data_IF_127956121959
#
_entry.id   IF_127956121959
#
_cell.length_a   1.000
_cell.length_b   1.000
_cell.length_c   1.000
_cell.angle_alpha   90.00
_cell.angle_beta   90.00
_cell.angle_gamma   90.00
#
_symmetry.space_group_name_H-M   'P 1'
#
loop_
_entity.id
_entity.type
_entity.pdbx_description
1 polymer ?
#
# COMPACT_ATOMS: atom_id res chain seq x y z
N UNK A 1 15.61 3.15 18.59
CA UNK A 1 14.58 3.88 18.32
C UNK A 1 14.56 2.44 16.98
N UNK A 2 13.67 1.03 17.05
CA UNK A 2 12.78 0.30 16.05
C UNK A 2 12.64 0.96 15.24
N UNK A 3 12.65 0.31 13.85
CA UNK A 3 12.18 0.60 12.29
C UNK A 3 11.78 -0.45 12.24
N UNK A 4 10.53 -0.58 11.85
CA UNK A 4 9.60 -1.96 11.52
C UNK A 4 8.79 -1.43 9.81
N UNK A 5 9.31 -2.53 9.09
CA UNK A 5 8.85 -2.89 7.87
C UNK A 5 7.56 -3.77 7.64
N UNK A 6 6.53 -2.82 7.47
CA UNK A 6 5.22 -3.63 6.67
C UNK A 6 4.88 -3.74 5.64
N UNK A 7 5.19 -5.14 4.76
CA UNK A 7 4.91 -5.03 3.35
C UNK A 7 3.58 -4.99 3.41
N UNK A 8 2.71 -4.13 2.80
CA UNK A 8 1.06 -4.30 2.97
C UNK A 8 0.94 -5.11 1.18
N UNK A 9 1.88 -5.29 0.34
CA UNK A 9 1.36 -5.76 -0.99
C UNK A 9 2.34 -5.95 -1.77
N UNK A 10 2.72 -7.48 -2.03
CA UNK A 10 3.84 -8.12 -2.28
C UNK A 10 3.91 -7.94 -4.06
N UNK A 11 2.59 -7.93 -4.33
CA UNK A 11 2.24 -8.36 -6.14
C UNK A 11 3.13 -7.80 -7.07
N UNK A 12 2.99 -8.14 -8.42
CA UNK A 12 3.38 -7.44 -9.46
C UNK A 12 2.04 -6.30 -9.98
N UNK A 13 2.50 -5.83 -10.82
CA UNK A 13 1.52 -4.33 -11.88
C UNK A 13 -0.30 -5.16 -11.39
N UNK A 14 -0.32 -6.24 -12.03
CA UNK A 14 -1.76 -6.78 -12.11
C UNK A 14 -2.13 -7.33 -11.03
N UNK A 15 -1.20 -7.64 -9.96
CA UNK A 15 -1.60 -8.34 -9.03
C UNK A 15 -1.75 -9.93 -9.12
N UNK A 16 -2.00 -10.95 -7.85
CA UNK A 16 -2.31 -12.06 -8.49
C UNK A 16 -3.25 -12.48 -7.25
N UNK A 17 -4.38 -13.58 -7.83
CA UNK A 17 -4.37 -14.05 -9.33
C UNK A 17 -4.88 -12.66 -10.36
N UNK A 18 -3.98 -12.90 -11.32
CA UNK A 18 -4.17 -11.97 -12.38
C UNK A 18 -5.60 -11.69 -13.00
N UNK A 19 -6.07 -11.41 -13.14
CA UNK A 19 -7.68 -11.10 -14.26
C UNK A 19 -7.29 -12.24 -15.82
N UNK A 20 -8.13 -13.30 -15.56
CA UNK A 20 -8.22 -14.36 -16.63
C UNK A 20 -7.28 -15.11 -16.51
N UNK A 21 -6.40 -15.06 -15.89
CA UNK A 21 -4.85 -16.37 -15.61
C UNK A 21 -5.41 -17.23 -15.38
N UNK A 22 -5.64 -18.51 -15.81
CA UNK A 22 -5.83 -20.31 -15.11
C UNK A 22 -4.47 -20.73 -14.91
N UNK A 23 -3.58 -19.75 -14.43
CA UNK A 23 -2.13 -20.71 -14.37
C UNK A 23 -1.84 -21.10 -12.73
N UNK A 24 -1.34 -22.23 -12.58
CA UNK A 24 -1.27 -22.78 -11.23
C UNK A 24 -1.62 -22.12 -9.93
N UNK A 25 -0.33 -21.14 -10.07
CA UNK A 25 -1.08 -19.93 -8.84
C UNK A 25 -1.77 -19.30 -9.04
N UNK A 26 -2.38 -18.39 -10.14
CA UNK A 26 -3.28 -17.91 -10.09
C UNK A 26 -4.99 -18.75 -10.00
N UNK A 27 -4.59 -20.07 -10.02
CA UNK A 27 -5.97 -20.64 -9.39
C UNK A 27 -5.88 -21.38 -7.90
N UNK A 28 -4.52 -21.19 -7.20
CA UNK A 28 -4.27 -22.25 -6.20
C UNK A 28 -5.56 -21.29 -4.99
N UNK A 29 -5.56 -22.00 -4.13
CA UNK A 29 -6.72 -21.80 -2.82
C UNK A 29 -5.64 -20.98 -1.30
N UNK A 30 -4.51 -21.47 -1.47
CA UNK A 30 -3.05 -20.82 -0.80
C UNK A 30 -3.43 -19.69 -0.87
N UNK A 31 -3.62 -19.23 0.53
CA UNK A 31 -3.40 -17.32 0.68
C UNK A 31 -2.18 -16.86 0.40
N UNK A 32 -1.52 -17.75 0.27
CA UNK A 32 0.00 -16.70 -0.06
C UNK A 32 0.45 -16.67 -1.48
N UNK A 33 -0.29 -17.37 -2.44
CA UNK A 33 -0.64 -16.76 -3.46
C UNK A 33 -1.70 -15.71 -3.99
N UNK A 34 -2.05 -15.14 -3.11
CA UNK A 34 -2.95 -13.95 -2.94
C UNK A 34 -2.08 -13.00 -2.99
N UNK A 35 -1.49 -11.84 -3.68
CA UNK A 35 -0.91 -10.49 -3.56
C UNK A 35 -1.31 -9.84 -4.33
N UNK A 36 -2.08 -8.36 -2.97
CA UNK A 36 -2.14 -7.73 -3.97
C UNK A 36 -0.87 -6.58 -4.43
N UNK A 37 -1.01 -5.03 -5.05
CA UNK A 37 0.06 -4.75 -5.73
C UNK A 37 0.73 -3.86 -4.81
N UNK A 38 2.38 -3.61 -5.65
CA UNK A 38 3.23 -3.17 -4.36
C UNK A 38 2.77 -1.74 -2.98
N UNK A 39 2.65 -2.24 -1.90
CA UNK A 39 2.93 -1.31 -1.16
C UNK A 39 3.60 -1.36 0.17
N UNK A 40 3.82 -0.35 1.08
CA UNK A 40 4.94 -0.74 2.31
C UNK A 40 4.57 0.26 3.16
N UNK A 41 4.99 0.23 4.63
CA UNK A 41 4.77 0.93 5.65
C UNK A 41 5.74 1.13 6.42
N UNK A 42 6.68 1.79 6.62
CA UNK A 42 7.45 1.86 7.44
C UNK A 42 6.96 2.77 8.80
N UNK A 43 7.37 1.94 9.87
CA UNK A 43 6.87 2.48 11.58
C UNK A 43 8.27 3.06 12.34
N UNK A 44 8.49 4.03 12.76
CA UNK A 44 9.18 4.70 13.58
C UNK A 44 8.49 5.32 14.89
N UNK A 45 8.83 4.58 16.26
CA UNK A 45 8.14 4.96 16.58
C UNK A 45 6.28 4.39 16.63
N UNK A 46 5.41 5.64 17.04
CA UNK A 46 4.35 6.10 16.49
C UNK A 46 3.86 6.78 15.13
N UNK A 47 5.12 6.88 14.35
CA UNK A 47 5.04 7.29 12.99
C UNK A 47 5.02 6.36 11.76
N UNK A 48 4.09 6.29 11.04
CA UNK A 48 3.78 5.56 9.73
C UNK A 48 4.36 6.69 8.99
N UNK A 49 5.07 5.85 7.25
CA UNK A 49 5.12 6.15 6.15
C UNK A 49 4.68 5.14 5.63
N UNK A 50 3.87 5.93 4.54
CA UNK A 50 3.47 4.96 3.51
C UNK A 50 4.66 5.04 1.71
N UNK A 51 5.02 3.89 1.85
CA UNK A 51 5.66 4.12 0.39
C UNK A 51 4.24 3.31 -0.74
N UNK A 52 4.01 3.69 -1.74
CA UNK A 52 3.25 3.89 -2.69
C UNK A 52 1.93 3.71 -2.31
N UNK A 53 0.96 4.11 -2.77
CA UNK A 53 -0.17 3.92 -2.55
C UNK A 53 -0.75 3.04 -4.07
N UNK A 54 -1.11 1.59 -3.41
CA UNK A 54 -1.64 0.64 -4.27
C UNK A 54 -3.05 0.53 -4.28
N UNK A 55 -3.71 0.92 -5.69
CA UNK A 55 -5.24 0.38 -5.72
C UNK A 55 -5.93 -0.14 -4.41
N UNK A 56 -5.10 -0.97 -4.16
CA UNK A 56 -5.73 -2.10 -2.55
C UNK A 56 -5.88 -1.52 -1.80
N UNK A 57 -4.51 -0.14 -1.49
CA UNK A 57 -4.66 0.92 -0.63
C UNK A 57 -5.24 0.26 0.83
N UNK A 58 -7.03 0.46 0.60
CA UNK A 58 -8.07 0.42 1.71
C UNK A 58 -7.94 -0.97 2.26
N UNK A 59 -8.31 -2.23 1.55
CA UNK A 59 -7.80 -3.80 1.69
C UNK A 59 -6.56 -3.60 2.59
N UNK A 60 -5.34 -3.00 2.21
CA UNK A 60 -4.36 -3.15 2.82
C UNK A 60 -4.45 -2.95 4.01
N UNK A 61 -4.66 -1.49 4.59
CA UNK A 61 -4.72 -1.33 5.21
C UNK A 61 -5.43 -1.90 6.28
N UNK A 62 -6.70 -2.70 5.81
CA UNK A 62 -7.45 -3.03 6.86
C UNK A 62 -7.41 -4.59 7.04
N UNK A 63 -6.47 -5.01 6.58
CA UNK A 63 -5.92 -6.48 6.65
C UNK A 63 -4.50 -6.10 7.61
N UNK A 64 -3.54 -5.44 8.02
CA UNK A 64 -2.70 -5.04 8.90
C UNK A 64 -3.03 -3.57 10.16
N UNK A 65 -4.15 -3.56 9.94
CA UNK A 65 -4.61 -2.22 11.03
C UNK A 65 -4.47 -1.29 10.88
N UNK A 66 -3.47 -0.62 9.65
CA UNK A 66 -3.12 0.55 9.90
C UNK A 66 -3.97 1.20 10.01
N UNK A 67 -4.34 2.28 11.29
CA UNK A 67 -4.58 3.41 11.49
C UNK A 67 -4.03 4.74 11.49
N UNK A 68 -3.26 4.89 11.22
CA UNK A 68 -1.94 6.10 11.01
C UNK A 68 -1.52 6.36 10.38
N UNK A 69 -1.20 7.19 9.11
CA UNK A 69 -0.61 7.70 7.97
C UNK A 69 0.28 8.66 8.26
N UNK A 70 1.51 9.54 8.58
CA UNK A 70 2.23 10.90 8.82
C UNK A 70 2.82 11.29 7.51
N UNK A 71 3.18 10.32 6.91
CA UNK A 71 3.54 11.47 5.40
C UNK A 71 3.53 9.50 3.88
N UNK A 72 3.51 10.11 3.30
CA UNK A 72 3.22 9.39 1.61
C UNK A 72 5.04 9.34 0.87
N UNK A 73 4.88 8.63 0.57
CA UNK A 73 6.37 8.99 -0.09
C UNK A 73 6.26 7.69 -1.40
N UNK A 74 6.50 8.50 -2.47
CA UNK A 74 6.05 7.78 -3.78
C UNK A 74 7.55 7.71 -4.07
N UNK A 75 7.66 5.95 -4.57
CA UNK A 75 9.06 5.76 -5.73
C UNK A 75 9.20 6.42 -6.86
N UNK A 76 7.80 5.70 -7.52
CA UNK A 76 7.30 6.70 -9.43
C UNK A 76 5.89 6.81 -9.33
N UNK A 77 5.57 7.32 -10.28
CA UNK A 77 4.65 7.71 -11.02
C UNK A 77 3.29 6.51 -11.79
N UNK A 78 3.93 5.54 -11.69
CA UNK A 78 3.30 4.25 -12.47
C UNK A 78 1.78 3.80 -11.60
N UNK A 79 0.71 4.20 -12.04
CA UNK A 79 -0.38 3.52 -11.99
C UNK A 79 -0.88 2.85 -10.82
N UNK A 80 0.23 1.68 -10.92
CA UNK A 80 -0.48 0.67 -9.82
C UNK A 80 0.10 1.22 -8.32
N UNK A 81 1.44 2.21 -8.44
CA UNK A 81 1.35 2.93 -7.16
C UNK A 81 0.95 3.95 -6.67
N UNK A 82 0.01 5.05 -7.80
CA UNK A 82 -0.15 5.85 -7.04
C UNK A 82 -1.81 6.22 -7.12
N UNK A 83 -2.63 5.15 -7.94
CA UNK A 83 -3.84 4.98 -7.78
C UNK A 83 -4.79 5.05 -6.66
N UNK A 84 -4.19 4.37 -5.57
CA UNK A 84 -4.84 4.64 -4.28
C UNK A 84 -5.06 5.62 -3.55
N UNK A 85 -4.26 6.92 -3.81
CA UNK A 85 -3.84 7.98 -3.24
C UNK A 85 -5.56 8.41 -2.64
N UNK A 86 -6.41 8.45 -3.41
CA UNK A 86 -7.46 8.41 -2.92
C UNK A 86 -7.83 8.36 -1.31
N UNK A 87 -7.54 7.22 -1.05
CA UNK A 87 -8.61 6.18 0.29
C UNK A 87 -7.33 6.85 1.44
N UNK A 88 -5.94 7.70 1.14
CA UNK A 88 -5.18 8.64 2.28
C UNK A 88 -5.85 9.48 2.43
N UNK A 89 -6.58 10.10 2.28
CA UNK A 89 -7.96 11.12 3.03
C UNK A 89 -8.61 10.62 4.11
N UNK A 90 -9.03 9.11 4.46
CA UNK A 90 -9.20 8.92 5.50
C UNK A 90 -8.37 8.93 6.50
N UNK A 91 -7.14 9.40 6.37
CA UNK A 91 -6.14 9.32 7.31
C UNK A 91 -5.73 11.33 7.81
N UNK A 92 -6.58 11.19 6.66
CA UNK A 92 -6.38 13.29 6.76
C UNK A 92 -7.71 13.11 8.06
N UNK A 93 -8.72 12.45 7.93
CA UNK A 93 -10.27 12.88 8.59
C UNK A 93 -9.88 12.19 9.98
N UNK A 94 -8.92 11.35 9.95
CA UNK A 94 -9.00 10.78 11.47
C UNK A 94 -7.88 11.37 12.70
N UNK A 95 -7.04 12.01 12.28
CA UNK A 95 -6.05 12.80 12.64
C UNK A 95 -6.05 14.27 12.36
N UNK A 96 -6.70 14.93 11.12
CA UNK A 96 -6.74 16.29 11.21
C UNK A 96 -5.47 16.57 10.24
N UNK A 97 -5.73 17.78 9.66
CA UNK A 97 -4.70 18.51 8.98
C UNK A 97 -3.85 17.95 7.72
N UNK A 98 -2.85 18.23 7.26
CA UNK A 98 -2.83 18.12 6.07
C UNK A 98 -1.89 16.78 6.02
N UNK A 99 -1.74 16.13 5.33
CA UNK A 99 -0.44 14.70 4.73
C UNK A 99 0.75 15.35 3.82
N UNK A 100 1.73 15.52 4.36
CA UNK A 100 2.43 15.68 3.65
C UNK A 100 2.97 14.36 2.88
N UNK A 101 2.94 14.65 0.80
CA UNK A 101 3.57 13.42 0.03
C UNK A 101 4.70 13.91 -0.54
N UNK A 102 5.67 12.98 -0.82
CA UNK A 102 6.50 12.89 -1.51
C UNK A 102 6.79 12.68 -2.54
N UNK A 103 7.68 13.11 -3.55
CA UNK A 103 7.97 12.22 -4.99
C UNK A 103 9.08 12.62 -5.59
N UNK A 104 9.78 12.15 -6.59
CA UNK A 104 10.48 12.67 -7.78
C UNK A 104 9.83 13.53 -8.42
N UNK A 105 10.77 15.18 -9.06
CA UNK A 105 9.93 15.97 -9.97
C UNK A 105 8.94 15.16 -11.50
N UNK A 106 9.51 14.21 -11.76
CA UNK A 106 8.95 13.27 -13.03
C UNK A 106 7.43 13.22 -12.52
#
# INVERSE_FOLDING_TARGET
MDLQLTILGSGTSHGIPMIGCRCGVCRSDDPRDRRTRTSALFSVGERNILVDTAPELRLQCLACDVTRVDAVLFTHTHADHVTGLDDVRRFNDLHGGELPVYGTPE
#
